data_IF_923197745129
#
_entry.id   IF_923197745129
#
_cell.length_a   1.000
_cell.length_b   1.000
_cell.length_c   1.000
_cell.angle_alpha   90.00
_cell.angle_beta   90.00
_cell.angle_gamma   90.00
#
_symmetry.space_group_name_H-M   'P 1'
#
loop_
_entity.id
_entity.type
_entity.pdbx_description
1 polymer ?
#
# COMPACT_ATOMS: atom_id res chain seq x y z
N UNK A 1 60.19 43.08 -16.49
CA UNK A 1 59.61 42.49 -15.49
C UNK A 1 59.99 41.40 -14.90
N UNK A 2 60.54 41.45 -14.06
CA UNK A 2 61.13 41.56 -12.65
C UNK A 2 60.18 40.47 -11.90
N UNK A 3 60.78 39.34 -11.44
CA UNK A 3 61.81 39.13 -10.14
C UNK A 3 60.78 38.55 -9.41
N UNK A 4 61.07 37.34 -8.54
CA UNK A 4 62.21 37.12 -7.62
C UNK A 4 62.90 35.54 -7.62
N UNK A 5 63.62 35.46 -7.67
CA UNK A 5 64.23 34.17 -6.70
C UNK A 5 65.20 34.40 -5.60
N UNK A 6 65.06 32.60 -5.80
CA UNK A 6 65.86 32.70 -4.20
C UNK A 6 65.83 30.65 -4.24
N UNK A 7 67.07 30.13 -4.52
CA UNK A 7 68.56 30.37 -4.25
C UNK A 7 68.93 29.62 -2.89
N UNK A 8 69.45 28.47 -3.34
CA UNK A 8 70.83 27.95 -2.38
C UNK A 8 71.03 26.21 -2.69
N UNK A 9 72.49 26.15 -2.98
CA UNK A 9 73.06 24.92 -3.26
C UNK A 9 73.29 24.85 -2.13
N UNK A 10 74.24 23.28 -1.85
CA UNK A 10 75.17 22.99 -1.32
C UNK A 10 75.74 21.16 -1.54
N UNK A 11 76.86 20.81 -2.41
CA UNK A 11 77.91 19.72 -2.00
C UNK A 11 78.66 19.34 -0.95
N UNK A 12 78.61 17.83 -0.40
CA UNK A 12 79.74 17.51 -0.06
C UNK A 12 79.17 16.19 0.19
N UNK A 13 79.76 15.28 -0.67
CA UNK A 13 81.63 14.49 -0.39
C UNK A 13 81.50 13.34 0.83
N UNK A 14 81.53 12.37 0.52
CA UNK A 14 82.49 11.04 1.08
C UNK A 14 82.40 10.67 2.60
N UNK A 15 82.53 8.75 2.12
CA UNK A 15 82.66 8.10 3.38
C UNK A 15 81.52 7.54 4.10
N UNK A 16 81.31 6.24 4.12
CA UNK A 16 82.46 5.09 4.23
C UNK A 16 81.46 3.93 3.97
N UNK A 17 81.92 3.00 3.25
CA UNK A 17 81.58 1.57 2.71
C UNK A 17 81.99 0.45 4.17
N UNK A 18 81.05 -0.16 4.89
CA UNK A 18 81.14 -1.25 5.13
C UNK A 18 79.76 -2.10 5.45
N UNK A 19 79.54 -2.98 4.45
CA UNK A 19 78.23 -4.25 5.18
C UNK A 19 77.69 -3.96 6.45
N UNK A 20 75.81 -4.46 5.94
CA UNK A 20 75.44 -5.58 6.47
C UNK A 20 73.79 -5.71 5.74
N UNK A 21 74.11 -6.26 5.00
CA UNK A 21 73.08 -6.99 4.39
C UNK A 21 72.90 -8.42 5.18
N UNK A 22 71.62 -7.85 6.07
CA UNK A 22 70.49 -9.33 6.45
C UNK A 22 69.81 -8.39 7.23
N UNK A 23 68.24 -8.62 7.03
CA UNK A 23 67.00 -8.38 7.56
C UNK A 23 66.10 -7.29 6.64
N UNK A 24 66.05 -7.32 5.51
CA UNK A 24 65.37 -6.88 4.72
C UNK A 24 64.68 -7.68 3.61
N UNK A 25 64.63 -8.66 3.67
CA UNK A 25 63.83 -9.20 2.93
C UNK A 25 62.58 -10.14 2.74
N UNK A 26 62.49 -9.92 4.68
CA UNK A 26 61.32 -10.67 5.10
C UNK A 26 60.00 -10.02 5.46
N UNK A 27 59.92 -8.40 5.10
CA UNK A 27 58.86 -7.98 5.56
C UNK A 27 58.00 -7.19 4.51
N UNK A 28 58.66 -7.20 3.57
CA UNK A 28 57.75 -6.97 2.31
C UNK A 28 57.30 -8.07 1.68
N UNK A 29 57.47 -9.29 2.18
CA UNK A 29 56.46 -10.29 1.45
C UNK A 29 55.18 -10.67 2.36
N UNK A 30 55.26 -10.39 3.77
CA UNK A 30 54.11 -10.19 4.52
C UNK A 30 53.15 -8.97 3.78
N UNK A 31 53.50 -8.05 3.57
CA UNK A 31 52.43 -7.10 3.54
C UNK A 31 51.91 -7.59 2.19
N UNK A 32 52.66 -7.66 1.33
CA UNK A 32 52.31 -8.08 -0.37
C UNK A 32 51.13 -9.07 0.21
N UNK A 33 51.65 -9.72 1.23
CA UNK A 33 49.95 -11.09 1.10
C UNK A 33 49.01 -10.59 1.69
N UNK A 34 49.32 -9.77 2.70
CA UNK A 34 47.63 -9.15 3.31
C UNK A 34 47.47 -8.03 2.75
N UNK A 35 48.14 -7.31 2.01
CA UNK A 35 47.11 -6.23 0.74
C UNK A 35 46.23 -7.24 0.13
N UNK A 36 47.11 -7.92 -0.64
CA UNK A 36 46.22 -9.32 -1.84
C UNK A 36 44.97 -10.02 -0.57
N UNK A 37 45.34 -10.29 0.54
CA UNK A 37 43.69 -10.91 1.89
C UNK A 37 43.10 -9.75 1.49
N UNK A 38 43.48 -8.63 2.01
CA UNK A 38 42.43 -7.87 2.08
C UNK A 38 41.52 -7.25 1.50
N UNK A 39 42.28 -6.88 0.02
CA UNK A 39 41.72 -6.92 -1.08
C UNK A 39 40.26 -7.97 -1.47
N UNK A 40 40.54 -9.43 -1.48
CA UNK A 40 40.08 -10.65 -1.62
C UNK A 40 38.85 -10.31 -1.19
N UNK A 41 38.77 -9.98 0.04
CA UNK A 41 37.93 -10.48 1.09
C UNK A 41 37.25 -9.38 1.10
N UNK A 42 37.45 -8.46 1.01
CA UNK A 42 36.55 -7.17 0.67
C UNK A 42 35.68 -7.55 -0.59
N UNK A 43 35.91 -7.97 -1.88
CA UNK A 43 35.31 -8.13 -3.17
C UNK A 43 34.27 -9.10 -2.57
N UNK A 44 34.75 -10.51 -1.88
CA UNK A 44 33.93 -11.10 -1.42
C UNK A 44 32.92 -11.19 -0.81
N UNK A 45 33.03 -9.58 0.32
CA UNK A 45 31.83 -9.75 0.90
C UNK A 45 30.39 -8.60 0.51
N UNK A 46 31.64 -8.15 -0.75
CA UNK A 46 30.15 -7.54 -1.22
C UNK A 46 29.59 -8.43 -2.11
N UNK A 47 30.21 -9.30 -2.87
CA UNK A 47 29.59 -10.19 -3.81
C UNK A 47 28.79 -10.76 -3.16
N UNK A 48 28.85 -11.31 -1.75
CA UNK A 48 28.33 -11.88 -0.60
C UNK A 48 26.67 -11.33 -0.14
N UNK A 49 27.38 -9.90 -0.06
CA UNK A 49 25.97 -9.20 0.88
C UNK A 49 25.24 -8.64 -0.51
N UNK A 50 25.76 -8.58 -1.97
CA UNK A 50 24.97 -8.26 -3.07
C UNK A 50 24.43 -9.36 -3.73
N UNK A 51 24.71 -10.74 -3.71
CA UNK A 51 23.98 -12.56 -3.56
C UNK A 51 23.02 -12.81 -2.46
N UNK A 52 23.42 -11.72 -1.58
CA UNK A 52 22.27 -11.92 -0.06
C UNK A 52 20.91 -10.59 -0.92
N UNK A 53 21.13 -9.55 -1.44
CA UNK A 53 20.20 -8.87 -1.49
C UNK A 53 19.74 -9.28 -2.91
N UNK A 54 19.90 -10.27 -3.75
CA UNK A 54 19.07 -10.52 -4.67
C UNK A 54 18.60 -11.10 -4.32
N UNK A 55 19.01 -12.71 -3.04
CA UNK A 55 18.09 -13.41 -2.51
C UNK A 55 16.87 -12.90 -2.12
N UNK A 56 17.10 -12.14 -1.10
CA UNK A 56 16.10 -11.08 -0.41
C UNK A 56 15.21 -10.92 -1.37
N UNK A 57 15.18 -10.44 -3.05
CA UNK A 57 14.46 -9.96 -3.78
C UNK A 57 14.09 -11.10 -4.36
N UNK A 58 14.49 -12.54 -5.13
CA UNK A 58 14.07 -13.56 -5.30
C UNK A 58 13.28 -14.22 -4.31
N UNK A 59 13.32 -14.16 -2.99
CA UNK A 59 12.44 -14.68 -1.55
C UNK A 59 11.29 -14.21 -1.68
N UNK A 60 11.77 -12.77 -1.65
CA UNK A 60 10.82 -11.72 -1.59
C UNK A 60 9.34 -11.85 -2.85
N UNK A 61 10.36 -12.12 -3.97
CA UNK A 61 9.35 -12.01 -5.21
C UNK A 61 8.24 -13.62 -5.46
N UNK A 62 9.12 -14.68 -5.01
CA UNK A 62 8.58 -16.40 -4.76
C UNK A 62 7.83 -16.34 -3.80
N UNK A 63 7.60 -15.57 -3.00
CA UNK A 63 6.65 -15.37 -1.37
C UNK A 63 5.29 -14.60 -1.90
N UNK A 64 6.12 -13.59 -2.92
CA UNK A 64 4.82 -12.43 -3.29
C UNK A 64 4.26 -13.51 -4.39
N UNK A 65 4.67 -14.28 -5.24
CA UNK A 65 3.80 -15.43 -6.54
C UNK A 65 3.44 -15.87 -5.58
N UNK A 66 3.97 -16.59 -4.53
CA UNK A 66 3.49 -17.91 -3.67
C UNK A 66 2.03 -17.74 -3.05
N UNK A 67 2.21 -16.40 -2.74
CA UNK A 67 0.74 -15.48 -2.05
C UNK A 67 -0.37 -15.46 -3.54
N UNK A 68 -0.02 -15.16 -4.73
CA UNK A 68 -0.49 -15.35 -5.79
C UNK A 68 -1.06 -16.43 -5.98
N UNK A 69 -0.05 -17.53 -6.01
CA UNK A 69 -0.64 -18.99 -6.43
C UNK A 69 -1.59 -19.53 -5.19
N UNK A 70 -1.39 -19.42 -3.85
CA UNK A 70 -2.35 -19.53 -2.88
C UNK A 70 -3.59 -19.22 -2.93
N UNK A 71 -3.84 -17.93 -3.37
CA UNK A 71 -4.86 -17.20 -3.50
C UNK A 71 -6.20 -17.87 -4.96
N UNK A 72 -4.93 -18.01 -6.64
CA UNK A 72 -5.23 -18.80 -7.06
C UNK A 72 -5.71 -20.60 -7.03
N UNK A 73 -5.31 -20.89 -6.12
CA UNK A 73 -5.41 -22.51 -5.71
C UNK A 73 -6.70 -22.74 -4.89
N UNK A 74 -6.93 -21.75 -3.97
CA UNK A 74 -8.26 -21.64 -3.45
C UNK A 74 -9.51 -21.38 -4.62
N UNK A 75 -9.28 -20.24 -5.16
CA UNK A 75 -9.99 -20.14 -6.05
C UNK A 75 -10.35 -21.37 -7.36
N UNK A 76 -9.21 -22.13 -7.29
CA UNK A 76 -9.33 -23.34 -8.39
C UNK A 76 -10.08 -24.62 -7.72
N UNK A 77 -9.66 -24.20 -5.94
CA UNK A 77 -10.62 -25.74 -5.82
C UNK A 77 -12.07 -25.20 -5.47
N UNK A 78 -12.65 -24.05 -5.20
CA UNK A 78 -13.78 -23.48 -5.30
C UNK A 78 -14.73 -23.90 -6.57
N UNK A 79 -13.56 -23.35 -7.66
CA UNK A 79 -14.14 -23.72 -9.08
C UNK A 79 -14.38 -24.79 -9.53
N UNK A 80 -13.67 -25.99 -8.65
CA UNK A 80 -13.26 -27.73 -8.70
C UNK A 80 -14.79 -27.96 -7.61
N UNK A 81 -15.46 -27.77 -6.87
CA UNK A 81 -16.49 -27.82 -5.58
C UNK A 81 -17.82 -27.52 -6.19
N UNK A 82 -17.75 -26.03 -7.54
CA UNK A 82 -18.89 -25.66 -8.42
C UNK A 82 -19.28 -26.48 -9.12
N UNK A 83 -18.11 -27.20 -9.95
CA UNK A 83 -18.54 -28.24 -11.13
C UNK A 83 -18.81 -29.52 -10.40
N UNK A 84 -18.11 -29.60 -9.17
CA UNK A 84 -18.77 -31.07 -8.58
C UNK A 84 -20.30 -31.20 -7.84
N UNK A 85 -20.57 -30.07 -7.78
CA UNK A 85 -21.71 -29.17 -7.23
C UNK A 85 -22.76 -29.39 -8.23
N UNK A 86 -22.49 -28.89 -9.35
CA UNK A 86 -23.57 -28.34 -10.58
C UNK A 86 -23.34 -30.31 -11.24
N UNK A 87 -22.30 -30.87 -11.24
CA UNK A 87 -22.68 -32.00 -11.79
C UNK A 87 -23.82 -33.40 -10.92
N UNK A 88 -23.56 -32.67 -9.58
CA UNK A 88 -24.58 -33.76 -8.65
C UNK A 88 -25.95 -32.95 -8.86
N UNK A 89 -25.78 -32.06 -9.27
CA UNK A 89 -27.29 -31.24 -9.11
C UNK A 89 -28.75 -31.60 -10.02
N UNK A 90 -27.66 -32.26 -11.27
CA UNK A 90 -28.92 -32.48 -12.43
C UNK A 90 -29.02 -34.20 -13.35
N UNK A 91 -30.48 -34.68 -12.89
CA UNK A 91 -30.60 -35.50 -13.15
C UNK A 91 -30.86 -35.37 -14.74
N UNK A 92 -30.09 -36.33 -15.58
CA UNK A 92 -30.11 -36.78 -17.13
C UNK A 92 -31.70 -36.12 -17.63
N UNK A 93 -31.25 -34.97 -18.53
CA UNK A 93 -32.12 -34.99 -19.40
C UNK A 93 -31.17 -34.81 -20.87
N UNK A 94 -31.44 -35.48 -21.95
CA UNK A 94 -30.64 -35.33 -23.31
C UNK A 94 -31.38 -34.41 -23.82
N UNK A 95 -30.44 -33.18 -24.43
CA UNK A 95 -30.90 -32.18 -25.28
C UNK A 95 -29.22 -31.68 -25.83
N UNK A 96 -29.44 -31.72 -26.91
CA UNK A 96 -28.73 -31.32 -28.35
C UNK A 96 -27.40 -30.25 -28.11
N UNK A 97 -26.41 -31.22 -28.60
CA UNK A 97 -25.01 -30.15 -28.57
C UNK A 97 -25.24 -29.75 -29.85
N UNK A 98 -25.92 -28.88 -30.47
CA UNK A 98 -25.52 -27.76 -31.98
C UNK A 98 -26.03 -26.57 -31.63
N UNK A 99 -26.47 -25.77 -30.63
CA UNK A 99 -26.76 -24.40 -30.63
C UNK A 99 -25.51 -23.34 -29.62
N UNK A 100 -24.99 -24.41 -28.41
CA UNK A 100 -23.56 -23.72 -27.61
C UNK A 100 -22.88 -22.49 -28.41
N UNK A 101 -22.85 -23.40 -30.03
CA UNK A 101 -21.02 -23.20 -30.42
C UNK A 101 -21.21 -21.73 -31.15
N UNK A 102 -22.67 -21.64 -31.68
CA UNK A 102 -22.78 -20.30 -33.11
C UNK A 102 -22.30 -18.93 -31.86
N UNK A 103 -23.12 -19.00 -31.03
CA UNK A 103 -23.37 -17.71 -30.04
C UNK A 103 -21.93 -17.50 -29.42
N UNK A 104 -21.10 -18.41 -29.42
CA UNK A 104 -19.71 -18.46 -29.37
C UNK A 104 -18.55 -18.15 -30.24
N UNK A 105 -19.06 -18.47 -31.81
CA UNK A 105 -18.26 -18.17 -33.12
C UNK A 105 -18.66 -16.75 -33.45
N UNK A 106 -20.17 -16.13 -33.41
CA UNK A 106 -20.81 -14.78 -33.34
C UNK A 106 -20.03 -14.08 -32.43
N UNK A 107 -19.79 -14.48 -31.20
CA UNK A 107 -18.94 -13.26 -30.00
C UNK A 107 -17.91 -12.97 -30.67
N UNK A 108 -16.79 -14.13 -31.15
CA UNK A 108 -15.66 -14.24 -31.63
C UNK A 108 -15.19 -13.42 -32.28
N UNK A 109 -16.36 -13.38 -33.82
CA UNK A 109 -16.11 -12.86 -34.77
C UNK A 109 -16.12 -10.61 -34.81
N UNK A 110 -17.24 -10.97 -33.48
CA UNK A 110 -17.46 -9.41 -33.34
C UNK A 110 -16.74 -8.94 -32.77
N UNK A 111 -15.65 -9.86 -31.60
CA UNK A 111 -14.62 -9.32 -31.24
C UNK A 111 -13.48 -9.19 -32.28
N UNK A 112 -13.02 -9.89 -33.06
CA UNK A 112 -12.30 -9.99 -34.50
C UNK A 112 -12.31 -8.50 -35.03
N UNK A 113 -13.92 -8.23 -35.58
CA UNK A 113 -14.12 -6.76 -35.86
C UNK A 113 -13.63 -5.82 -35.20
N UNK A 114 -13.84 -5.44 -34.32
CA UNK A 114 -13.32 -4.68 -33.54
C UNK A 114 -11.74 -4.37 -33.16
N UNK A 115 -11.14 -5.43 -33.57
CA UNK A 115 -9.52 -5.63 -33.29
C UNK A 115 -9.30 -4.87 -34.81
N UNK A 116 -10.11 -5.08 -35.69
CA UNK A 116 -9.34 -5.03 -37.89
C UNK A 116 -9.65 -3.41 -37.60
N UNK A 117 -10.80 -2.74 -37.35
CA UNK A 117 -10.99 -1.65 -37.60
C UNK A 117 -10.96 -0.58 -36.78
N UNK A 118 -9.80 0.16 -35.86
CA UNK A 118 -9.86 1.25 -35.76
C UNK A 118 -9.98 2.68 -36.34
N UNK A 119 -11.34 2.85 -36.44
CA UNK A 119 -11.95 4.14 -37.31
C UNK A 119 -11.06 5.26 -36.27
N UNK A 120 -10.44 5.72 -36.38
CA UNK A 120 -9.82 6.83 -36.20
C UNK A 120 -10.95 7.92 -36.16
N UNK A 121 -11.75 8.46 -35.03
CA UNK A 121 -12.59 9.13 -35.31
C UNK A 121 -12.15 10.10 -34.20
N UNK A 122 -11.50 11.06 -33.83
CA UNK A 122 -11.30 12.33 -33.59
C UNK A 122 -12.48 13.18 -33.41
N UNK A 123 -13.00 12.43 -32.07
CA UNK A 123 -13.56 13.88 -31.01
C UNK A 123 -12.94 13.52 -29.54
N UNK A 124 -11.99 14.70 -29.81
CA UNK A 124 -11.63 15.15 -28.10
C UNK A 124 -12.98 15.76 -27.47
N UNK A 125 -13.76 15.40 -26.82
CA UNK A 125 -14.71 15.71 -26.24
C UNK A 125 -14.04 14.99 -24.50
N UNK A 126 -13.36 16.03 -23.65
CA UNK A 126 -12.67 15.46 -22.46
C UNK A 126 -14.16 15.46 -21.80
N UNK A 127 -13.34 14.00 -20.64
CA UNK A 127 -13.93 13.78 -19.84
C UNK A 127 -14.18 14.26 -18.72
N UNK A 128 -14.88 15.35 -18.74
CA UNK A 128 -15.53 16.51 -17.74
C UNK A 128 -15.65 15.68 -16.42
N UNK A 129 -15.41 15.58 -15.26
CA UNK A 129 -15.13 15.05 -14.24
C UNK A 129 -16.43 15.97 -13.58
N UNK A 130 -17.43 15.32 -13.01
CA UNK A 130 -18.42 16.35 -12.48
C UNK A 130 -17.63 17.47 -11.40
N UNK A 131 -17.66 18.70 -11.61
CA UNK A 131 -17.11 19.96 -10.70
C UNK A 131 -18.79 20.22 -9.89
N UNK A 132 -17.87 19.83 -8.94
CA UNK A 132 -19.28 19.95 -7.77
C UNK A 132 -19.36 21.76 -8.34
N UNK A 133 -20.51 22.31 -8.10
CA UNK A 133 -21.64 23.51 -8.94
C UNK A 133 -21.20 24.65 -7.42
N UNK A 134 -19.70 25.15 -7.81
CA UNK A 134 -19.85 26.13 -6.87
C UNK A 134 -21.12 27.19 -7.00
N UNK A 135 -22.48 27.75 -5.84
CA UNK A 135 -23.07 28.35 -6.06
C UNK A 135 -22.28 29.71 -6.56
N UNK A 136 -22.57 30.79 -7.91
CA UNK A 136 -22.50 31.50 -7.93
C UNK A 136 -23.05 32.71 -6.90
N UNK A 137 -21.65 33.69 -5.94
CA UNK A 137 -21.60 34.40 -5.12
C UNK A 137 -22.42 35.34 -5.75
N UNK A 138 -23.89 35.80 -5.33
CA UNK A 138 -24.66 36.25 -5.48
C UNK A 138 -24.67 37.28 -3.78
N UNK A 139 -24.07 38.52 -3.96
CA UNK A 139 -24.31 39.30 -3.09
C UNK A 139 -25.34 40.06 -2.61
N UNK A 140 -25.99 39.26 -1.53
CA UNK A 140 -27.50 39.38 -1.21
C UNK A 140 -27.44 38.50 0.27
N UNK A 141 -27.40 39.01 1.06
CA UNK A 141 -27.47 39.29 2.87
C UNK A 141 -28.63 38.14 2.59
N UNK A 142 -28.15 36.34 3.34
CA UNK A 142 -29.33 35.71 4.10
C UNK A 142 -28.51 35.05 4.95
N UNK A 143 -28.21 35.24 5.98
CA UNK A 143 -27.37 34.53 7.18
C UNK A 143 -27.74 33.03 7.84
N UNK A 144 -28.31 32.58 6.67
CA UNK A 144 -28.91 31.03 6.62
C UNK A 144 -28.90 30.60 5.33
N UNK A 145 -27.50 30.28 5.14
CA UNK A 145 -26.96 29.52 3.60
C UNK A 145 -27.33 28.05 4.40
N UNK A 146 -28.10 27.31 4.05
CA UNK A 146 -27.96 25.79 4.03
C UNK A 146 -27.11 24.91 2.85
N UNK A 147 -26.15 24.08 3.06
CA UNK A 147 -25.45 23.85 2.10
C UNK A 147 -25.82 21.98 2.25
N UNK A 148 -25.78 21.64 1.04
CA UNK A 148 -26.08 20.24 0.50
C UNK A 148 -25.02 19.44 0.33
N UNK A 149 -24.34 18.82 0.88
CA UNK A 149 -23.18 17.88 0.56
C UNK A 149 -23.53 16.55 0.59
N UNK A 150 -22.09 15.85 0.02
CA UNK A 150 -22.17 14.57 0.28
C UNK A 150 -21.13 14.19 1.80
N UNK A 151 -21.48 13.75 2.68
CA UNK A 151 -20.88 14.09 3.95
C UNK A 151 -20.13 12.63 4.06
N UNK A 152 -19.80 11.77 3.18
CA UNK A 152 -19.07 10.42 3.22
C UNK A 152 -17.89 10.41 1.89
N UNK A 153 -17.82 11.92 2.03
CA UNK A 153 -16.68 12.35 0.38
C UNK A 153 -15.18 12.08 1.21
N UNK A 154 -13.87 11.34 1.11
CA UNK A 154 -13.02 10.92 1.55
C UNK A 154 -12.64 12.37 1.74
N UNK A 155 -12.67 13.71 0.04
CA UNK A 155 -11.99 14.85 0.31
C UNK A 155 -12.25 15.89 0.90
N UNK A 156 -13.08 15.27 1.65
CA UNK A 156 -13.98 16.19 3.07
C UNK A 156 -13.54 15.71 4.14
N UNK A 157 -12.82 14.61 4.19
CA UNK A 157 -12.22 14.27 5.34
C UNK A 157 -13.23 12.75 5.92
N UNK A 158 -13.87 12.18 5.49
CA UNK A 158 -14.74 10.93 5.71
C UNK A 158 -13.80 9.60 5.39
N UNK A 159 -14.38 8.81 6.75
CA UNK A 159 -13.21 7.98 6.90
C UNK A 159 -14.55 6.46 7.23
N UNK A 160 -13.57 5.44 6.66
CA UNK A 160 -14.26 3.80 7.31
C UNK A 160 -13.68 3.60 8.54
N UNK A 161 -14.68 3.33 9.36
CA UNK A 161 -14.89 2.67 10.99
C UNK A 161 -14.34 1.29 10.91
N UNK A 162 -13.07 0.65 10.72
CA UNK A 162 -12.55 -0.53 10.00
C UNK A 162 -12.82 -0.94 12.07
N UNK A 163 -12.65 -0.69 13.23
CA UNK A 163 -13.27 -1.30 14.29
C UNK A 163 -14.47 -1.55 14.18
N UNK A 164 -15.46 -0.92 13.67
CA UNK A 164 -17.16 -1.25 13.61
C UNK A 164 -17.81 -2.07 12.31
N UNK A 165 -16.57 -2.12 11.21
CA UNK A 165 -17.17 -2.82 10.38
C UNK A 165 -16.54 -4.39 10.31
N UNK A 166 -17.58 -4.68 9.92
CA UNK A 166 -17.18 -6.36 9.47
C UNK A 166 -15.79 -6.14 8.59
N UNK A 167 -15.25 -7.84 8.85
CA UNK A 167 -14.01 -7.73 8.35
C UNK A 167 -14.02 -7.86 6.90
N UNK A 168 -13.16 -7.30 6.28
CA UNK A 168 -12.62 -6.18 5.04
C UNK A 168 -11.48 -6.98 4.35
N UNK A 169 -11.58 -7.42 3.32
CA UNK A 169 -10.66 -8.13 2.20
C UNK A 169 -9.13 -6.62 2.12
N UNK A 170 -9.72 -5.41 2.51
CA UNK A 170 -8.94 -4.15 2.25
C UNK A 170 -8.46 -3.29 3.39
N UNK A 171 -8.88 -4.56 4.44
CA UNK A 171 -7.97 -4.20 6.25
C UNK A 171 -7.39 -5.44 6.18
N UNK A 172 -5.99 -6.14 5.44
CA UNK A 172 -5.74 -7.06 6.01
C UNK A 172 -4.58 -7.14 7.35
N UNK A 173 -4.54 -8.18 8.16
CA UNK A 173 -3.79 -7.82 9.29
C UNK A 173 -2.10 -7.61 9.10
N UNK A 174 -1.73 -7.82 7.88
CA UNK A 174 -0.64 -7.21 6.94
C UNK A 174 -0.97 -6.64 5.89
N UNK A 175 -0.46 -5.06 6.17
CA UNK A 175 -0.57 -4.69 4.96
C UNK A 175 -1.04 -2.87 5.20
N UNK A 176 -1.83 -2.39 4.57
CA UNK A 176 -2.61 -1.19 4.70
C UNK A 176 -3.61 -1.02 4.53
N UNK A 177 -4.66 -0.52 5.27
CA UNK A 177 -6.18 -0.03 5.42
C UNK A 177 -6.73 0.74 3.93
N UNK A 178 -6.88 0.11 2.89
CA UNK A 178 -7.46 0.13 1.82
C UNK A 178 -9.34 0.70 1.95
N UNK A 179 -9.94 0.16 2.67
CA UNK A 179 -11.14 0.38 3.23
C UNK A 179 -12.02 1.73 2.87
N UNK A 180 -10.85 2.99 2.66
CA UNK A 180 -11.19 3.97 1.79
C UNK A 180 -12.08 4.22 0.60
N UNK A 181 -11.92 3.06 -0.08
CA UNK A 181 -11.97 2.81 -1.71
C UNK A 181 -13.51 3.28 -1.78
N UNK A 182 -14.46 2.88 -1.11
CA UNK A 182 -15.74 3.11 -1.03
C UNK A 182 -16.12 4.76 -0.88
N UNK A 183 -15.43 5.07 -0.29
CA UNK A 183 -15.45 7.28 0.02
C UNK A 183 -15.05 8.10 -1.09
N UNK A 184 -14.39 7.20 -2.13
CA UNK A 184 -14.16 8.13 -3.29
C UNK A 184 -15.21 8.61 -4.20
N UNK A 185 -15.07 10.10 -4.20
CA UNK A 185 -16.41 9.95 -5.46
C UNK A 185 -16.35 10.10 -6.80
N UNK A 186 -15.91 9.16 -7.56
CA UNK A 186 -15.87 8.61 -8.67
C UNK A 186 -17.15 8.61 -9.84
N UNK A 187 -17.23 8.75 -10.92
CA UNK A 187 -17.76 8.74 -11.50
C UNK A 187 -18.11 7.50 -12.60
N UNK A 188 -17.29 7.02 -12.56
CA UNK A 188 -16.69 5.09 -12.98
C UNK A 188 -15.81 4.75 -12.29
N UNK A 189 -16.69 4.21 -10.85
CA UNK A 189 -15.44 3.07 -10.02
C UNK A 189 -14.81 1.93 -10.49
N UNK A 190 -13.55 1.84 -10.33
CA UNK A 190 -13.06 0.50 -11.06
C UNK A 190 -13.75 -0.77 -9.99
N UNK A 191 -13.98 -1.97 -10.80
CA UNK A 191 -14.23 -2.86 -10.22
C UNK A 191 -13.74 -4.03 -9.22
N UNK A 192 -11.93 -3.38 -9.07
CA UNK A 192 -10.86 -4.27 -8.00
C UNK A 192 -10.62 -3.04 -6.75
N UNK A 193 -11.59 -2.13 -7.04
CA UNK A 193 -11.58 -0.91 -5.64
C UNK A 193 -12.99 -0.72 -5.18
N UNK A 194 -13.32 -1.47 -4.21
CA UNK A 194 -14.43 -2.09 -3.73
C UNK A 194 -14.17 -2.44 -2.53
N UNK A 195 -15.06 -2.06 -1.36
CA UNK A 195 -14.89 -2.08 0.12
C UNK A 195 -16.32 -3.91 -0.19
N UNK A 196 -14.90 -5.16 0.46
CA UNK A 196 -15.94 -6.43 0.74
C UNK A 196 -15.32 -6.96 1.59
N UNK A 197 -16.79 -8.07 1.92
CA UNK A 197 -16.64 -8.73 3.55
C UNK A 197 -17.18 -9.94 2.72
N UNK A 198 -16.93 -10.98 3.71
CA UNK A 198 -17.44 -12.75 3.67
C UNK A 198 -17.81 -12.81 4.35
N UNK A 199 -18.58 -12.40 5.40
CA UNK A 199 -19.54 -12.51 6.39
C UNK A 199 -21.51 -11.61 5.84
N UNK A 200 -21.84 -12.86 6.44
CA UNK A 200 -22.80 -12.79 5.74
C UNK A 200 -24.07 -11.85 5.97
N UNK A 201 -24.09 -11.12 6.77
CA UNK A 201 -24.76 -9.73 7.12
C UNK A 201 -23.46 -8.45 7.49
N UNK A 202 -22.65 -8.34 6.67
CA UNK A 202 -22.01 -7.31 6.65
C UNK A 202 -22.02 -5.95 6.58
N UNK A 203 -21.36 -5.26 7.82
CA UNK A 203 -21.73 -4.14 7.86
C UNK A 203 -20.53 -2.81 7.84
N UNK A 204 -20.90 -1.89 7.25
CA UNK A 204 -19.53 -0.88 6.72
C UNK A 204 -20.45 0.84 7.70
N UNK A 205 -19.18 0.99 8.49
CA UNK A 205 -19.37 1.84 9.30
C UNK A 205 -18.52 3.13 8.96
N UNK A 206 -19.35 4.46 8.64
CA UNK A 206 -18.56 5.34 7.81
C UNK A 206 -18.61 6.72 8.99
N UNK A 207 -17.31 7.57 9.43
CA UNK A 207 -17.46 8.54 9.87
C UNK A 207 -17.51 9.73 8.69
N UNK A 208 -18.49 10.36 8.96
CA UNK A 208 -18.95 11.58 8.20
C UNK A 208 -17.71 12.53 8.20
N UNK A 209 -17.56 13.33 7.12
CA UNK A 209 -16.79 14.20 7.52
C UNK A 209 -17.13 15.45 8.09
N UNK A 210 -18.58 15.96 8.26
CA UNK A 210 -19.20 16.58 8.48
C UNK A 210 -20.63 16.38 9.30
N UNK A 211 -21.22 16.89 10.36
CA UNK A 211 -22.56 17.01 11.07
C UNK A 211 -23.18 17.14 10.12
N UNK A 212 -24.18 16.15 9.26
CA UNK A 212 -25.64 16.57 8.71
C UNK A 212 -26.71 15.96 9.03
N UNK A 213 -27.93 16.83 8.43
CA UNK A 213 -29.49 16.43 8.64
C UNK A 213 -29.01 15.57 7.16
N UNK A 214 -29.40 14.28 7.66
CA UNK A 214 -29.32 13.38 6.50
C UNK A 214 -30.34 13.43 5.62
N UNK A 215 -30.47 13.41 3.93
CA UNK A 215 -31.91 13.84 2.62
C UNK A 215 -31.63 12.56 2.21
N UNK A 216 -30.40 11.27 2.00
CA UNK A 216 -30.58 10.32 0.93
C UNK A 216 -29.08 9.86 0.87
N UNK A 217 -28.87 8.61 0.96
CA UNK A 217 -27.75 8.00 0.72
C UNK A 217 -28.06 7.38 -0.70
N UNK A 218 -26.77 7.64 -1.31
CA UNK A 218 -26.65 6.33 -2.49
C UNK A 218 -24.93 5.48 -2.60
N UNK A 219 -26.35 4.57 -3.80
CA UNK A 219 -24.80 3.43 -3.98
C UNK A 219 -24.52 3.51 -5.06
N UNK A 220 -23.31 3.41 -5.70
CA UNK A 220 -22.87 3.35 -7.15
C UNK A 220 -21.97 2.25 -6.76
N UNK A 221 -22.32 1.15 -8.11
CA UNK A 221 -21.27 -0.16 -8.71
C UNK A 221 -20.32 0.61 -9.34
N UNK A 222 -19.25 -0.21 -10.13
CA UNK A 222 -18.27 -0.55 -11.20
C UNK A 222 -19.39 -0.31 -12.52
N UNK A 223 -18.63 -0.13 -13.71
CA UNK A 223 -19.61 0.06 -15.06
C UNK A 223 -19.86 -1.61 -15.20
N UNK A 224 -21.50 -2.20 -15.57
CA UNK A 224 -21.98 -3.25 -15.62
C UNK A 224 -22.98 -2.82 -16.88
N UNK A 225 -22.89 -4.02 -17.81
CA UNK A 225 -23.86 -3.89 -18.72
C UNK A 225 -24.88 -5.05 -18.98
N UNK A 226 -25.95 -4.30 -18.29
CA UNK A 226 -27.00 -4.48 -18.16
C UNK A 226 -27.36 -5.93 -16.79
N UNK A 227 -26.57 -6.29 -16.44
CA UNK A 227 -26.64 -7.55 -15.68
C UNK A 227 -25.49 -6.72 -14.46
N UNK A 228 -26.29 -6.63 -13.48
CA UNK A 228 -25.26 -6.39 -12.00
C UNK A 228 -24.13 -7.61 -11.36
N UNK A 229 -23.42 -7.48 -10.80
CA UNK A 229 -22.55 -7.99 -10.31
C UNK A 229 -23.10 -8.91 -9.23
N UNK A 230 -22.84 -10.03 -9.10
CA UNK A 230 -23.18 -11.45 -7.98
C UNK A 230 -23.23 -11.21 -6.56
N UNK A 231 -21.38 -10.31 -6.60
CA UNK A 231 -21.23 -9.85 -5.63
C UNK A 231 -21.71 -8.33 -4.94
N UNK A 232 -22.35 -7.55 -5.60
CA UNK A 232 -23.09 -6.44 -5.38
C UNK A 232 -24.37 -6.52 -4.21
N UNK A 233 -24.35 -5.13 -3.68
CA UNK A 233 -25.05 -4.97 -2.45
C UNK A 233 -26.75 -5.07 -3.24
N UNK A 234 -27.41 -5.52 -2.91
CA UNK A 234 -29.00 -5.99 -3.03
C UNK A 234 -30.06 -4.72 -2.62
N UNK A 235 -29.85 -5.55 -1.24
CA UNK A 235 -30.63 -4.89 0.18
C UNK A 235 -29.80 -4.63 0.87
N UNK A 236 -30.26 -3.25 1.50
CA UNK A 236 -29.79 -2.82 2.47
C UNK A 236 -30.03 -1.43 3.55
N UNK A 237 -29.55 -1.65 4.96
CA UNK A 237 -30.63 -0.67 5.95
C UNK A 237 -29.42 0.46 6.26
N UNK A 238 -30.01 1.73 6.34
CA UNK A 238 -28.93 2.49 6.64
C UNK A 238 -29.32 3.01 8.36
N UNK A 239 -28.43 3.20 9.20
CA UNK A 239 -28.78 3.44 10.58
C UNK A 239 -27.81 4.56 10.82
N UNK A 240 -27.82 5.45 11.83
CA UNK A 240 -27.06 6.41 12.02
C UNK A 240 -26.76 6.05 13.58
N UNK A 241 -25.69 6.33 13.98
CA UNK A 241 -24.74 6.15 15.46
C UNK A 241 -24.68 7.50 16.24
N UNK A 242 -26.17 7.28 17.58
CA UNK A 242 -26.14 8.30 18.23
C UNK A 242 -25.19 8.43 19.15
N UNK A 243 -24.40 7.68 19.72
CA UNK A 243 -22.22 7.60 19.95
C UNK A 243 -21.65 6.70 19.64
N UNK A 244 -20.72 7.28 20.00
CA UNK A 244 -19.15 7.04 18.68
C UNK A 244 -18.64 5.72 18.74
N UNK A 245 -19.21 5.21 19.75
CA UNK A 245 -19.09 3.37 19.81
C UNK A 245 -19.86 2.63 19.09
N UNK A 246 -21.10 3.03 18.42
CA UNK A 246 -22.31 2.74 17.75
C UNK A 246 -23.18 2.24 18.32
N UNK A 247 -23.14 1.84 20.61
CA UNK A 247 -24.13 0.84 20.61
C UNK A 247 -25.30 1.70 20.70
N UNK A 248 -25.80 2.74 20.51
CA UNK A 248 -27.29 3.41 19.92
C UNK A 248 -27.25 3.69 18.59
N UNK A 249 -28.22 3.25 17.97
CA UNK A 249 -28.47 2.99 16.36
C UNK A 249 -29.90 3.43 16.32
N UNK A 250 -30.35 4.49 15.36
CA UNK A 250 -31.12 5.03 14.97
C UNK A 250 -31.52 4.72 13.70
N UNK A 251 -32.64 3.72 12.98
CA UNK A 251 -32.75 3.79 11.86
C UNK A 251 -32.93 4.76 10.70
N UNK A 252 -32.61 5.47 9.67
CA UNK A 252 -32.35 6.18 8.68
C UNK A 252 -33.46 6.00 7.50
N UNK A 253 -33.21 4.94 6.94
CA UNK A 253 -33.91 4.10 6.07
C UNK A 253 -33.75 2.76 6.19
N UNK A 254 -34.61 1.84 5.92
CA UNK A 254 -35.11 0.94 5.59
C UNK A 254 -35.01 -0.28 4.32
N UNK A 255 -34.68 -1.23 3.71
CA UNK A 255 -34.95 -2.14 2.95
C UNK A 255 -34.50 -0.95 1.58
N UNK A 256 -33.69 -0.09 1.44
CA UNK A 256 -32.88 0.01 0.13
C UNK A 256 -32.76 -0.93 -0.57
N UNK A 257 -33.27 -0.61 -2.02
CA UNK A 257 -32.83 -1.92 -3.23
C UNK A 257 -32.33 -1.63 -4.38
N UNK A 258 -30.75 -2.14 -4.53
CA UNK A 258 -30.11 -1.71 -6.17
C UNK A 258 -30.68 -3.11 -7.10
N UNK A 259 -30.42 -2.17 -8.33
CA UNK A 259 -31.21 -3.44 -8.86
C UNK A 259 -30.68 -3.19 -10.26
N UNK A 260 -30.55 -3.80 -11.48
CA UNK A 260 -30.72 -3.16 -12.51
C UNK A 260 -31.81 -2.64 -12.77
N UNK A 261 -31.89 -1.06 -13.53
CA UNK A 261 -32.64 -0.39 -14.53
C UNK A 261 -32.55 -0.43 -15.96
N UNK A 262 -33.65 0.02 -16.71
CA UNK A 262 -33.32 -0.41 -18.30
C UNK A 262 -32.36 0.57 -18.70
N UNK A 263 -32.34 2.20 -17.59
CA UNK A 263 -31.90 3.24 -18.40
C UNK A 263 -30.23 2.80 -17.91
N UNK A 264 -29.37 1.26 -17.35
CA UNK A 264 -28.00 1.74 -17.20
C UNK A 264 -27.74 2.36 -15.95
N UNK A 265 -28.62 2.62 -15.17
CA UNK A 265 -27.77 4.10 -13.91
C UNK A 265 -27.06 3.20 -12.84
N UNK A 266 -26.10 3.33 -13.01
CA UNK A 266 -24.70 2.81 -11.75
C UNK A 266 -25.38 3.17 -10.76
N UNK A 267 -25.62 4.54 -10.23
CA UNK A 267 -25.88 5.05 -9.44
C UNK A 267 -27.65 5.25 -8.66
N UNK A 268 -27.52 4.82 -7.62
CA UNK A 268 -29.32 4.69 -7.08
C UNK A 268 -28.96 5.31 -6.10
N UNK A 269 -30.74 6.21 -5.62
CA UNK A 269 -30.40 7.08 -4.57
C UNK A 269 -31.28 6.69 -3.29
N UNK A 270 -31.51 6.14 -2.61
CA UNK A 270 -32.44 5.57 -1.65
C UNK A 270 -32.65 6.73 -0.61
N UNK A 271 -34.29 7.74 -0.59
CA UNK A 271 -34.31 8.44 -0.11
C UNK A 271 -34.67 8.85 1.80
N UNK A 272 -33.95 9.11 2.76
CA UNK A 272 -34.62 9.32 4.15
C UNK A 272 -35.96 9.85 4.10
N UNK A 273 -36.61 9.49 4.50
CA UNK A 273 -38.56 10.27 5.26
C UNK A 273 -38.18 11.05 5.61
N UNK A 274 -38.23 12.53 5.35
CA UNK A 274 -38.62 14.01 5.93
C UNK A 274 -39.24 14.10 7.23
N UNK A 275 -40.20 12.98 7.46
CA UNK A 275 -40.96 13.30 8.31
C UNK A 275 -40.26 12.42 9.74
N UNK A 276 -39.45 12.50 9.93
CA UNK A 276 -38.55 12.13 10.67
C UNK A 276 -37.41 13.25 11.16
N UNK A 277 -37.88 14.10 12.07
CA UNK A 277 -36.78 15.33 12.24
C UNK A 277 -35.66 14.21 13.05
N UNK A 278 -34.88 13.86 12.22
CA UNK A 278 -33.25 13.15 12.59
C UNK A 278 -32.06 14.52 12.91
N UNK A 279 -31.92 14.03 14.22
CA UNK A 279 -30.51 15.37 14.51
C UNK A 279 -29.69 14.68 13.67
N UNK A 280 -29.19 16.21 13.63
CA UNK A 280 -27.62 16.21 12.52
C UNK A 280 -26.59 14.82 13.72
N UNK A 281 -26.42 14.08 12.44
CA UNK A 281 -25.56 12.79 12.55
C UNK A 281 -24.22 12.80 11.87
N UNK A 282 -22.92 12.32 12.78
CA UNK A 282 -22.14 12.05 12.21
C UNK A 282 -21.04 10.81 12.12
N UNK A 283 -21.67 9.66 12.26
CA UNK A 283 -21.62 8.55 12.12
C UNK A 283 -22.57 7.75 11.20
N UNK A 284 -22.25 6.77 10.47
CA UNK A 284 -23.53 5.91 9.68
C UNK A 284 -23.02 4.64 9.70
N UNK A 285 -23.96 3.65 9.68
CA UNK A 285 -24.13 2.00 9.39
C UNK A 285 -24.87 1.64 7.71
N UNK A 286 -23.98 1.13 7.28
CA UNK A 286 -24.95 0.24 6.23
C UNK A 286 -24.61 -0.61 6.76
N UNK A 287 -26.13 -1.78 6.58
CA UNK A 287 -26.35 -3.07 7.12
C UNK A 287 -26.74 -4.24 5.78
N UNK A 288 -25.79 -4.33 4.73
CA UNK A 288 -25.90 -5.40 3.67
C UNK A 288 -26.89 -6.02 4.17
N UNK A 289 -27.75 -6.79 3.82
CA UNK A 289 -28.98 -7.78 3.96
C UNK A 289 -28.60 -9.18 3.11
N UNK A 290 -28.32 -8.54 1.82
CA UNK A 290 -28.35 -9.40 0.45
C UNK A 290 -27.50 -8.72 -0.67
N UNK A 291 -26.74 -9.68 -1.06
CA UNK A 291 -26.34 -9.48 -2.20
C UNK A 291 -26.92 -9.61 -3.26
N UNK A 292 -26.34 -9.71 -5.03
CA UNK A 292 -27.36 -9.87 -6.34
C UNK A 292 -27.23 -11.82 -6.14
N UNK A 293 -26.59 -12.61 -5.13
CA UNK A 293 -26.27 -14.08 -5.48
C UNK A 293 -25.04 -14.57 -5.49
N UNK A 294 -24.96 -16.14 -5.99
CA UNK A 294 -23.78 -16.68 -6.32
C UNK A 294 -22.76 -16.48 -5.68
N UNK A 295 -22.56 -15.61 -4.54
CA UNK A 295 -21.03 -15.62 -4.26
C UNK A 295 -21.56 -15.10 -2.84
N UNK A 296 -20.36 -15.95 -1.33
CA UNK A 296 -20.74 -15.45 -0.13
C UNK A 296 -20.26 -13.99 -0.11
N UNK A 297 -19.32 -13.28 -0.44
CA UNK A 297 -18.34 -11.86 -0.75
C UNK A 297 -19.64 -10.91 -1.27
N UNK A 298 -19.11 -9.48 -0.01
CA UNK A 298 -20.37 -8.66 -0.37
C UNK A 298 -19.45 -7.45 -0.95
N UNK A 299 -19.30 -7.03 -1.93
CA UNK A 299 -18.43 -5.52 -2.18
C UNK A 299 -19.39 -4.27 -2.85
N UNK A 300 -18.91 -3.63 -1.79
CA UNK A 300 -19.21 -1.96 -2.33
C UNK A 300 -18.62 -0.91 -2.81
N UNK A 301 -18.50 -0.31 -3.62
CA UNK A 301 -17.84 0.70 -4.94
C UNK A 301 -17.80 1.52 -4.31
N UNK A 302 -19.01 2.23 -4.69
CA UNK A 302 -18.94 3.78 -4.20
C UNK A 302 -20.46 4.54 -3.26
N UNK A 303 -20.70 4.66 -2.05
CA UNK A 303 -21.25 5.03 -1.11
C UNK A 303 -21.44 6.76 -1.17
N UNK A 304 -22.46 7.33 -1.13
CA UNK A 304 -22.44 8.71 -0.84
C UNK A 304 -23.89 9.07 0.38
N UNK A 305 -23.23 10.10 1.26
CA UNK A 305 -24.50 10.29 1.99
C UNK A 305 -24.82 11.80 2.25
N UNK A 306 -25.92 12.08 1.70
CA UNK A 306 -26.18 13.28 1.01
C UNK A 306 -26.64 13.83 2.36
N UNK A 307 -27.13 15.29 2.72
CA UNK A 307 -27.69 15.82 4.01
C UNK A 307 -27.15 17.79 3.56
N UNK A 308 -28.25 17.59 4.78
CA UNK A 308 -27.97 19.59 5.07
C UNK A 308 -26.82 19.69 6.16
N UNK A 309 -26.02 20.65 5.80
CA UNK A 309 -25.05 21.17 6.71
C UNK A 309 -25.13 22.90 6.68
N UNK A 310 -24.74 23.54 8.07
CA UNK A 310 -24.45 25.05 8.29
C UNK A 310 -22.95 25.43 8.02
N UNK A 311 -22.33 24.05 7.98
CA UNK A 311 -20.76 24.51 8.11
C UNK A 311 -20.50 24.71 6.41
N UNK A 312 -19.83 25.65 6.62
CA UNK A 312 -19.26 26.07 4.71
C UNK A 312 -18.61 24.95 4.65
N UNK A 313 -18.74 24.56 3.34
CA UNK A 313 -17.41 22.71 2.85
C UNK A 313 -16.56 23.82 2.54
N UNK A 314 -14.78 23.49 3.08
CA UNK A 314 -13.93 24.00 2.74
C UNK A 314 -13.28 23.49 1.71
N UNK A 315 -13.81 23.33 0.24
CA UNK A 315 -12.97 23.09 -0.51
C UNK A 315 -11.98 24.22 -1.05
N UNK A 316 -10.36 23.69 -1.26
CA UNK A 316 -9.83 25.02 -0.89
C UNK A 316 -9.34 25.05 -3.02
N UNK A 317 -9.45 26.56 -3.34
CA UNK A 317 -8.91 26.74 -4.70
C UNK A 317 -7.56 26.05 -4.79
N UNK A 318 -7.41 25.15 -6.07
CA UNK A 318 -6.04 24.76 -6.31
C UNK A 318 -5.17 25.97 -7.01
N UNK A 319 -4.46 26.28 -6.00
CA UNK A 319 -3.14 26.77 -5.63
C UNK A 319 -1.68 26.47 -6.65
N UNK A 320 -1.39 27.53 -6.96
CA UNK A 320 0.00 27.02 -8.12
C UNK A 320 0.72 25.88 -7.44
N UNK A 321 1.36 25.78 -6.09
CA UNK A 321 1.58 24.60 -5.58
C UNK A 321 1.53 23.28 -6.42
N UNK A 322 0.15 23.31 -6.14
CA UNK A 322 -0.72 21.77 -6.69
C UNK A 322 -0.63 21.66 -7.48
N UNK A 323 -0.78 22.15 -8.48
CA UNK A 323 -0.46 22.12 -10.11
C UNK A 323 0.41 21.61 -10.38
N UNK A 324 1.49 22.35 -9.89
CA UNK A 324 2.84 21.62 -9.85
C UNK A 324 3.11 20.12 -9.39
N UNK A 325 2.19 19.87 -8.03
CA UNK A 325 2.79 18.58 -7.74
C UNK A 325 1.63 17.70 -8.96
N UNK A 326 0.92 18.13 -9.57
CA UNK A 326 -0.20 17.18 -10.37
C UNK A 326 0.86 17.18 -11.78
N UNK A 327 1.36 18.39 -12.15
CA UNK A 327 2.21 17.78 -13.45
C UNK A 327 3.66 17.39 -13.30
N UNK A 328 3.85 17.56 -11.74
CA UNK A 328 5.25 16.63 -11.15
C UNK A 328 5.04 14.80 -11.34
N UNK A 329 3.52 14.95 -10.79
CA UNK A 329 3.19 13.15 -10.26
C UNK A 329 3.10 12.68 -11.66
N UNK A 330 2.19 13.50 -12.67
CA UNK A 330 1.67 12.83 -13.88
C UNK A 330 3.01 12.73 -14.50
N UNK A 331 4.12 13.61 -14.94
CA UNK A 331 5.55 13.38 -15.64
C UNK A 331 6.06 12.51 -15.15
N UNK A 332 6.50 11.99 -13.85
CA UNK A 332 6.91 10.63 -13.56
C UNK A 332 6.05 9.63 -13.61
N UNK A 333 4.41 9.53 -13.74
CA UNK A 333 3.78 8.43 -13.79
C UNK A 333 4.03 7.83 -15.29
N UNK A 334 4.10 8.67 -16.18
CA UNK A 334 4.21 8.77 -18.09
C UNK A 334 6.03 8.17 -17.69
N UNK A 335 6.47 8.80 -17.38
CA UNK A 335 8.36 9.00 -17.99
C UNK A 335 9.40 8.37 -16.76
N UNK A 336 9.12 8.15 -15.69
CA UNK A 336 9.59 7.78 -14.26
C UNK A 336 9.12 6.35 -13.61
N UNK A 337 8.85 5.56 -14.23
CA UNK A 337 7.44 4.66 -13.43
C UNK A 337 7.84 4.35 -11.78
N UNK A 338 9.57 4.18 -11.83
CA UNK A 338 10.01 4.02 -10.16
C UNK A 338 10.09 4.77 -9.50
N UNK A 339 10.31 6.05 -10.09
CA UNK A 339 10.48 7.63 -8.92
C UNK A 339 8.55 7.62 -8.99
N UNK A 340 8.17 8.00 -9.71
CA UNK A 340 6.50 7.52 -8.91
C UNK A 340 6.01 6.67 -7.92
N UNK A 341 6.38 4.95 -8.42
CA UNK A 341 6.20 4.42 -7.50
C UNK A 341 6.56 4.41 -6.24
N UNK A 342 7.90 4.79 -5.77
CA UNK A 342 8.80 4.67 -4.74
C UNK A 342 9.26 6.09 -3.87
N UNK A 343 8.89 7.30 -4.31
CA UNK A 343 9.80 8.66 -4.01
C UNK A 343 8.40 9.66 -4.02
N UNK A 344 7.49 9.27 -5.06
CA UNK A 344 6.47 10.29 -4.81
C UNK A 344 5.13 9.81 -3.85
N UNK A 345 4.80 10.88 -3.23
CA UNK A 345 3.98 11.16 -2.10
C UNK A 345 2.64 11.08 -2.96
N UNK A 346 1.92 10.10 -3.32
CA UNK A 346 0.89 9.63 -3.65
C UNK A 346 -0.26 8.76 -3.15
N UNK A 347 -1.38 9.52 -2.76
CA UNK A 347 -2.65 8.91 -2.62
C UNK A 347 -3.85 9.54 -3.15
N UNK A 348 -4.92 8.92 -2.87
CA UNK A 348 -5.90 9.00 -3.43
C UNK A 348 -6.53 10.58 -2.72
N UNK A 349 -5.97 10.48 -1.49
CA UNK A 349 -6.35 12.40 -1.06
C UNK A 349 -5.90 13.09 -1.61
N UNK A 350 -4.36 12.90 -1.87
CA UNK A 350 -3.63 14.29 -2.43
C UNK A 350 -4.12 14.68 -3.50
N UNK A 351 -4.20 12.96 -4.75
CA UNK A 351 -4.81 13.70 -6.17
C UNK A 351 -6.11 14.13 -6.09
N UNK A 352 -7.30 13.92 -5.34
CA UNK A 352 -8.30 14.27 -5.52
C UNK A 352 -8.24 15.61 -5.07
N UNK A 353 -7.82 15.71 -3.96
CA UNK A 353 -7.58 17.15 -3.17
C UNK A 353 -7.37 18.42 -4.05
N UNK A 354 -6.31 17.65 -4.53
CA UNK A 354 -5.22 19.00 -5.63
C UNK A 354 -5.90 18.82 -6.96
N UNK A 355 -7.24 18.04 -7.23
CA UNK A 355 -7.63 17.96 -8.87
C UNK A 355 -6.66 17.47 -9.70
N UNK A 356 -5.61 16.67 -9.28
CA UNK A 356 -4.85 16.15 -10.57
C UNK A 356 -5.91 15.33 -11.34
N UNK A 357 -6.84 14.60 -11.18
CA UNK A 357 -7.08 13.66 -12.15
C UNK A 357 -7.74 13.74 -13.30
N UNK A 358 -8.06 15.62 -13.76
CA UNK A 358 -8.30 16.35 -14.88
C UNK A 358 -6.97 16.09 -15.89
N UNK A 359 -5.80 16.30 -15.42
CA UNK A 359 -4.77 15.80 -15.56
C UNK A 359 -4.06 14.22 -16.36
N UNK A 360 -4.18 13.53 -15.01
CA UNK A 360 -3.78 12.07 -14.98
C UNK A 360 -4.82 11.48 -14.56
N UNK A 361 -5.62 11.04 -15.55
CA UNK A 361 -6.97 10.11 -15.18
C UNK A 361 -6.69 8.68 -14.29
N UNK A 362 -5.79 8.02 -15.22
CA UNK A 362 -5.24 7.02 -14.52
C UNK A 362 -4.77 6.95 -13.55
N UNK A 363 -3.54 7.85 -12.96
CA UNK A 363 -3.37 7.88 -11.81
C UNK A 363 -4.25 7.75 -10.06
N UNK A 364 -5.40 8.38 -10.81
CA UNK A 364 -6.56 8.80 -10.05
C UNK A 364 -7.21 6.79 -10.01
N UNK A 365 -7.15 6.58 -11.20
CA UNK A 365 -7.80 5.41 -11.26
C UNK A 365 -6.59 4.28 -10.32
N UNK A 366 -5.43 3.84 -10.54
CA UNK A 366 -5.16 3.40 -9.68
C UNK A 366 -4.66 3.65 -8.39
N UNK A 367 -4.59 4.77 -8.07
CA UNK A 367 -4.06 5.21 -6.36
C UNK A 367 -4.91 4.38 -5.59
N UNK A 368 -3.76 4.64 -4.21
CA UNK A 368 -4.13 4.14 -3.06
C UNK A 368 -4.88 4.24 -1.83
N UNK A 369 -5.27 4.01 -0.79
CA UNK A 369 -5.93 5.17 -0.18
C UNK A 369 -4.21 5.75 1.19
N UNK A 370 -3.88 4.37 1.33
CA UNK A 370 -2.35 4.68 2.12
C UNK A 370 -1.49 3.86 1.28
N UNK A 371 -0.52 4.88 0.81
CA UNK A 371 0.28 4.29 -0.16
C UNK A 371 1.90 4.63 0.50
N UNK A 372 3.23 3.72 -0.40
CA UNK A 372 4.29 3.44 0.65
C UNK A 372 4.80 4.75 0.38
N UNK A 373 5.08 5.60 1.26
CA UNK A 373 5.49 7.12 1.22
C UNK A 373 7.47 6.56 1.56
N UNK A 374 7.97 7.46 1.19
CA UNK A 374 9.44 7.95 1.02
C UNK A 374 10.00 7.64 2.58
N UNK A 375 9.06 8.33 3.48
CA UNK A 375 9.92 7.91 4.88
C UNK A 375 9.35 6.56 5.62
N UNK A 376 8.25 5.31 4.59
CA UNK A 376 8.68 4.40 4.85
C UNK A 376 9.72 3.64 4.68
N UNK A 377 10.08 3.67 3.45
CA UNK A 377 11.23 3.36 2.57
C UNK A 377 12.39 3.84 3.73
N UNK A 378 12.50 5.00 3.75
CA UNK A 378 13.86 5.63 4.36
C UNK A 378 13.91 4.87 5.86
N UNK A 379 12.81 4.46 6.65
CA UNK A 379 12.91 4.17 7.77
C UNK A 379 12.93 2.52 7.65
N UNK A 380 12.75 1.80 6.39
CA UNK A 380 12.98 0.46 6.38
C UNK A 380 14.60 0.67 5.72
N UNK A 381 15.38 1.16 5.11
CA UNK A 381 17.03 1.38 4.88
C UNK A 381 17.71 1.72 5.22
N UNK A 382 16.95 2.43 6.67
CA UNK A 382 17.81 2.91 7.67
C UNK A 382 17.69 1.65 8.87
N UNK A 383 16.85 1.06 8.91
CA UNK A 383 17.06 -0.01 9.76
C UNK A 383 17.63 -1.52 9.21
N UNK A 384 17.51 -1.77 7.31
CA UNK A 384 19.15 -2.79 7.12
C UNK A 384 20.02 -1.97 7.19
N UNK A 385 20.41 -0.98 7.62
CA UNK A 385 21.96 -0.62 7.90
C UNK A 385 22.43 -0.80 9.58
N UNK A 386 21.12 -0.37 9.93
CA UNK A 386 21.33 -0.17 11.68
C UNK A 386 21.73 -1.26 11.84
N UNK A 387 20.35 -2.09 11.77
CA UNK A 387 20.47 -3.66 12.53
C UNK A 387 21.75 -4.74 12.19
N UNK A 388 21.88 -4.70 11.06
CA UNK A 388 23.72 -5.28 10.94
C UNK A 388 24.80 -4.82 11.88
N UNK A 389 25.09 -3.45 11.92
CA UNK A 389 26.36 -3.04 12.64
C UNK A 389 25.68 -3.00 14.32
N UNK A 390 24.65 -3.38 14.57
CA UNK A 390 24.07 -3.54 15.94
C UNK A 390 24.43 -4.67 16.65
N UNK A 391 24.22 -5.54 15.26
CA UNK A 391 24.60 -7.19 15.45
C UNK A 391 25.99 -7.64 15.42
N UNK A 392 26.99 -7.30 14.87
CA UNK A 392 28.14 -6.95 14.39
C UNK A 392 28.76 -6.14 15.77
N UNK A 393 28.22 -5.00 16.55
CA UNK A 393 29.23 -4.64 17.74
C UNK A 393 28.80 -5.51 18.91
N UNK A 394 26.98 -6.37 18.85
CA UNK A 394 26.86 -7.10 19.93
C UNK A 394 27.82 -8.53 19.98
N UNK A 395 28.03 -9.25 18.65
CA UNK A 395 28.96 -10.14 18.46
C UNK A 395 30.35 -9.38 19.05
N UNK A 396 31.00 -8.57 18.56
CA UNK A 396 32.09 -8.61 19.01
C UNK A 396 32.61 -8.20 20.83
N UNK A 397 31.50 -7.29 21.00
CA UNK A 397 31.38 -7.48 22.31
C UNK A 397 31.42 -8.73 23.21
N UNK A 398 30.64 -9.70 22.89
CA UNK A 398 30.87 -11.14 22.87
C UNK A 398 31.54 -11.92 22.77
N UNK A 399 32.74 -11.96 21.38
CA UNK A 399 33.86 -12.62 21.64
C UNK A 399 34.64 -11.99 22.09
N UNK A 400 35.19 -10.32 22.11
CA UNK A 400 36.13 -10.15 23.14
C UNK A 400 35.80 -10.39 24.74
N UNK A 401 34.66 -10.53 25.70
CA UNK A 401 33.96 -10.76 26.43
C UNK A 401 34.88 -12.17 26.73
N UNK A 402 34.35 -13.10 26.05
CA UNK A 402 35.11 -14.85 25.92
C UNK A 402 36.24 -14.45 26.00
N UNK A 403 37.24 -14.24 25.00
CA UNK A 403 38.64 -14.13 25.01
C UNK A 403 39.11 -13.83 26.39
N UNK A 404 38.62 -12.59 27.07
CA UNK A 404 38.97 -12.39 28.20
C UNK A 404 38.96 -13.14 29.54
N UNK A 405 37.69 -13.93 29.46
CA UNK A 405 37.67 -14.82 30.67
C UNK A 405 38.53 -16.12 29.90
N UNK A 406 38.62 -16.66 29.28
CA UNK A 406 39.99 -17.61 28.23
C UNK A 406 41.33 -16.87 28.90
N UNK A 407 41.19 -15.97 29.08
CA UNK A 407 43.17 -15.41 29.25
C UNK A 407 42.93 -15.16 30.48
N UNK A 408 42.11 -14.78 31.18
CA UNK A 408 41.47 -14.72 32.82
C UNK A 408 42.03 -16.48 33.09
N UNK A 409 41.37 -17.58 32.69
CA UNK A 409 41.60 -18.54 33.36
C UNK A 409 42.76 -19.30 33.12
N UNK A 410 43.11 -18.89 32.09
CA UNK A 410 45.04 -19.56 31.70
C UNK A 410 45.72 -18.65 32.76
N UNK A 411 45.48 -17.42 33.01
CA UNK A 411 46.22 -16.98 34.10
C UNK A 411 46.44 -17.36 35.35
N UNK A 412 44.96 -17.75 35.67
CA UNK A 412 44.95 -18.71 37.46
C UNK A 412 45.42 -19.78 37.06
N UNK A 413 45.23 -20.48 35.96
CA UNK A 413 45.99 -21.59 35.79
C UNK A 413 47.39 -21.72 36.19
N UNK A 414 48.19 -20.56 35.50
CA UNK A 414 49.73 -20.48 35.55
C UNK A 414 50.35 -20.13 37.00
N UNK A 415 49.46 -19.33 37.95
CA UNK A 415 49.54 -18.98 38.84
C UNK A 415 49.54 -20.18 40.00
N UNK A 416 48.54 -21.03 39.45
CA UNK A 416 47.79 -22.67 40.55
C UNK A 416 49.39 -22.91 40.29
N UNK A 417 49.81 -23.02 38.79
CA UNK A 417 50.87 -24.38 38.90
C UNK A 417 52.18 -23.54 39.97
N UNK A 418 52.47 -22.15 39.59
CA UNK A 418 53.44 -21.93 40.19
C UNK A 418 53.90 -22.04 42.05
N UNK A 419 51.99 -21.96 42.55
CA UNK A 419 51.86 -22.04 43.83
C UNK A 419 51.86 -23.44 43.89
N UNK A 420 51.78 -24.68 43.38
CA UNK A 420 51.77 -26.07 43.42
C UNK A 420 53.89 -26.42 43.57
N UNK A 421 53.90 -25.45 42.23
CA UNK A 421 55.78 -25.89 42.40
C UNK A 421 56.59 -25.44 43.30
N UNK A 422 56.23 -24.38 44.17
CA UNK A 422 56.47 -23.90 45.46
C UNK A 422 55.99 -24.71 46.57
N UNK A 423 54.99 -25.31 46.61
CA UNK A 423 54.67 -26.22 47.80
C UNK A 423 55.62 -27.52 48.15
N UNK A 424 55.76 -28.07 46.34
CA UNK A 424 56.57 -29.14 46.54
C UNK A 424 57.86 -29.00 46.41
N UNK A 425 58.85 -27.66 46.32
CA UNK A 425 59.80 -27.18 46.53
C UNK A 425 59.89 -27.32 48.34
N UNK A 426 59.57 -26.58 48.68
CA UNK A 426 59.19 -26.46 50.12
C UNK A 426 59.31 -27.96 50.67
N UNK A 427 58.73 -28.92 50.64
CA UNK A 427 58.51 -30.21 50.71
C UNK A 427 59.85 -30.84 50.72
N UNK A 428 60.68 -30.71 49.90
CA UNK A 428 61.41 -31.63 49.72
C UNK A 428 62.56 -30.56 50.68
N UNK A 429 63.14 -29.26 51.10
CA UNK A 429 63.87 -29.04 51.71
C UNK A 429 63.28 -29.18 53.26
N UNK A 430 62.27 -29.98 53.81
CA UNK A 430 61.94 -30.24 54.87
C UNK A 430 62.48 -32.15 55.49
N UNK A 431 62.82 -32.39 54.60
CA UNK A 431 63.17 -34.06 54.31
C UNK A 431 64.76 -33.97 54.02
#
# INVERSE_FOLDING_TARGET
MVQASFGKDLESANGSKESSNAIEESTTKKEIWYEWIRNRLRYYMILELLFSICLVLILWKLCHISSQISSIHSEFQYFKLDIESNRVSKPTDTINLDGGNKKLEEFVEQVIKDIKNPSIENNEKSKEYPKQTTPTKDNSSSNNSVFHINAASLILGATVDSSRSSNSDNNPSIGRDQSGYVLIDRSDPPSDKAWCSNEENPILTIDLAKYITPISVSYQHSKWSGIVSDGAPRRYDVLACLDYYCNSLEPLVSNCEYRATGDNKQEQSCSIPFNQNHSSIGKVQFHFRQNHGNVMKTCAHTIRVYGETKEVPKVKEMTLKQAETCSELTYDYHHNPWTYNIFDYKNCTVLYSNDCCTECPECCDECVIEDINTGTFAFWFGFMIVVPILIFAIGFIFITTVLLFIAAGIGLFEIAKLQIGCLFRKRKQST
#
